data_IF_197708613103
#
_entry.id   IF_197708613103
#
_cell.length_a   1.000
_cell.length_b   1.000
_cell.length_c   1.000
_cell.angle_alpha   90.00
_cell.angle_beta   90.00
_cell.angle_gamma   90.00
#
_symmetry.space_group_name_H-M   'P 1'
#
loop_
_entity.id
_entity.type
_entity.pdbx_description
1 polymer ?
#
# COMPACT_ATOMS: atom_id res chain seq x y z
N UNK A 1 -5.90 -24.43 5.51
CA UNK A 1 -6.12 -23.29 4.59
C UNK A 1 -7.21 -22.16 4.90
N UNK A 2 -7.22 -21.05 5.11
CA UNK A 2 -8.79 -20.16 5.98
C UNK A 2 -9.82 -20.14 4.51
N UNK A 3 -10.80 -20.20 5.56
CA UNK A 3 -11.66 -20.09 4.44
C UNK A 3 -12.47 -18.78 3.69
N UNK A 4 -12.68 -18.47 2.73
CA UNK A 4 -13.20 -17.22 2.35
C UNK A 4 -14.72 -16.52 2.76
N UNK A 5 -14.60 -15.79 3.31
CA UNK A 5 -15.75 -15.20 4.05
C UNK A 5 -16.65 -14.60 3.15
N UNK A 6 -16.83 -14.59 2.06
CA UNK A 6 -17.62 -14.65 0.93
C UNK A 6 -18.27 -15.85 0.26
N UNK A 7 -18.25 -16.92 0.85
CA UNK A 7 -18.45 -17.88 1.02
C UNK A 7 -19.15 -18.60 1.98
N UNK A 8 -19.56 -17.53 3.13
CA UNK A 8 -19.86 -17.97 4.15
C UNK A 8 -21.67 -17.54 4.48
N UNK A 9 -22.24 -18.44 5.16
CA UNK A 9 -24.00 -17.86 5.41
C UNK A 9 -23.45 -16.52 5.77
N UNK A 10 -24.47 -15.83 5.53
CA UNK A 10 -24.81 -14.48 5.95
C UNK A 10 -26.32 -13.90 6.22
N UNK A 11 -26.39 -12.76 6.87
CA UNK A 11 -27.06 -11.79 6.90
C UNK A 11 -27.17 -10.01 7.27
N UNK A 12 -27.42 -9.31 6.89
CA UNK A 12 -27.73 -7.98 7.31
C UNK A 12 -27.51 -7.93 8.71
N UNK A 13 -26.39 -6.49 9.44
CA UNK A 13 -27.18 -6.76 10.78
C UNK A 13 -27.88 -6.16 11.19
N UNK A 14 -28.93 -5.37 10.82
CA UNK A 14 -30.49 -5.38 10.98
C UNK A 14 -31.07 -6.55 11.02
N UNK A 15 -30.75 -7.67 10.56
CA UNK A 15 -30.96 -9.14 11.00
C UNK A 15 -30.24 -9.97 11.66
N UNK A 16 -30.05 -9.51 12.83
CA UNK A 16 -28.47 -10.34 13.45
C UNK A 16 -29.50 -10.87 15.05
N UNK A 17 -30.73 -10.68 14.85
CA UNK A 17 -31.67 -11.66 15.85
C UNK A 17 -31.90 -12.90 15.21
N UNK A 18 -31.75 -13.33 13.84
CA UNK A 18 -31.69 -14.47 13.20
C UNK A 18 -30.44 -15.09 12.80
N UNK A 19 -29.49 -14.79 13.84
CA UNK A 19 -28.23 -15.57 13.71
C UNK A 19 -28.59 -17.34 14.50
N UNK A 20 -27.68 -17.90 14.02
CA UNK A 20 -28.13 -19.41 14.74
C UNK A 20 -27.22 -19.23 15.99
N UNK A 21 -27.72 -20.63 16.79
CA UNK A 21 -27.21 -20.59 18.19
C UNK A 21 -25.83 -22.20 18.06
N UNK A 22 -24.91 -21.46 17.82
CA UNK A 22 -23.68 -22.13 16.90
C UNK A 22 -22.33 -21.15 17.69
N UNK A 23 -20.98 -22.56 17.98
CA UNK A 23 -20.41 -21.91 18.12
C UNK A 23 -19.19 -21.22 16.60
N UNK A 24 -19.09 -20.12 16.33
CA UNK A 24 -18.76 -19.80 15.22
C UNK A 24 -17.47 -18.54 15.31
N UNK A 25 -16.91 -18.44 13.86
CA UNK A 25 -15.88 -16.96 13.83
C UNK A 25 -17.05 -16.34 13.17
N UNK A 26 -17.08 -14.94 13.18
CA UNK A 26 -17.94 -14.08 12.60
C UNK A 26 -17.33 -13.11 11.92
N UNK A 27 -17.74 -12.61 11.16
CA UNK A 27 -17.12 -11.03 10.21
C UNK A 27 -18.19 -10.27 10.06
N UNK A 28 -17.88 -8.96 10.59
CA UNK A 28 -18.55 -8.00 10.38
C UNK A 28 -18.12 -7.12 9.12
N UNK A 29 -18.76 -7.29 7.53
CA UNK A 29 -18.01 -6.94 6.66
C UNK A 29 -18.82 -5.68 5.97
N UNK A 30 -18.33 -4.72 5.18
CA UNK A 30 -18.73 -3.66 4.45
C UNK A 30 -18.19 -3.53 3.54
N UNK A 31 -18.95 -2.80 1.88
CA UNK A 31 -18.40 -2.94 0.66
C UNK A 31 -16.80 -3.90 0.74
N UNK A 32 -17.21 -5.24 0.67
CA UNK A 32 -16.31 -6.24 0.81
C UNK A 32 -15.10 -6.08 1.63
N UNK A 33 -14.81 -5.44 2.46
CA UNK A 33 -13.90 -5.22 3.19
C UNK A 33 -14.50 -5.90 4.50
N UNK A 34 -13.91 -6.64 5.67
CA UNK A 34 -13.59 -7.10 6.97
C UNK A 34 -13.28 -6.32 7.73
N UNK A 35 -14.47 -5.49 8.24
CA UNK A 35 -14.33 -4.77 9.34
C UNK A 35 -13.94 -4.96 10.90
N UNK A 36 -14.24 -6.29 11.13
CA UNK A 36 -14.37 -7.22 12.03
C UNK A 36 -13.85 -8.54 12.36
N UNK A 37 -13.26 -9.19 12.94
CA UNK A 37 -13.66 -10.35 13.23
C UNK A 37 -13.77 -11.05 14.69
N UNK A 38 -15.06 -11.62 15.12
CA UNK A 38 -14.74 -12.21 16.62
C UNK A 38 -15.24 -13.17 16.54
N UNK A 39 -14.97 -13.82 17.80
CA UNK A 39 -15.37 -15.57 17.92
C UNK A 39 -16.30 -15.59 18.98
N UNK A 40 -17.55 -16.32 18.93
CA UNK A 40 -18.64 -16.58 20.11
C UNK A 40 -18.66 -18.28 20.03
N UNK A 41 -18.68 -19.02 20.97
CA UNK A 41 -19.35 -19.91 21.72
C UNK A 41 -21.02 -20.34 21.24
N UNK A 42 -21.33 -19.36 21.25
CA UNK A 42 -22.86 -18.68 20.26
C UNK A 42 -23.40 -17.70 20.40
N UNK A 43 -23.09 -17.47 18.71
CA UNK A 43 -22.97 -16.17 18.18
C UNK A 43 -24.25 -15.32 18.20
N UNK A 44 -25.29 -15.74 18.38
CA UNK A 44 -26.80 -15.37 18.80
C UNK A 44 -26.85 -14.45 19.74
N UNK A 45 -26.28 -15.37 21.05
CA UNK A 45 -26.16 -14.49 22.39
C UNK A 45 -25.28 -13.65 22.06
N UNK A 46 -24.05 -13.39 21.53
CA UNK A 46 -22.88 -12.93 21.29
C UNK A 46 -23.33 -11.76 20.87
N UNK A 47 -24.48 -11.58 19.65
CA UNK A 47 -24.34 -10.12 19.01
C UNK A 47 -25.89 -9.46 20.38
N UNK A 48 -26.54 -10.23 20.97
CA UNK A 48 -27.42 -9.46 22.05
C UNK A 48 -26.47 -7.99 22.83
N UNK A 49 -25.46 -8.49 23.11
CA UNK A 49 -24.81 -7.45 23.62
C UNK A 49 -23.36 -7.07 23.34
N UNK A 50 -23.42 -6.81 21.63
CA UNK A 50 -22.10 -7.19 21.40
C UNK A 50 -21.56 -5.80 21.27
N UNK A 51 -20.06 -5.83 22.41
CA UNK A 51 -19.50 -4.33 22.02
C UNK A 51 -19.30 -3.08 21.52
N UNK A 52 -19.27 -3.85 19.81
CA UNK A 52 -18.53 -2.82 18.73
C UNK A 52 -19.94 -3.18 18.13
N UNK A 53 -21.47 -3.16 18.65
CA UNK A 53 -22.94 -3.13 17.68
C UNK A 53 -22.70 -1.72 17.35
N UNK A 54 -22.92 -0.50 18.57
CA UNK A 54 -22.87 0.85 17.94
C UNK A 54 -22.15 1.30 17.42
N UNK A 55 -20.55 0.91 17.10
CA UNK A 55 -20.00 1.64 16.28
C UNK A 55 -20.65 0.84 14.82
N UNK A 56 -20.68 -0.48 14.73
CA UNK A 56 -20.92 -0.91 13.64
C UNK A 56 -22.19 -0.62 13.16
N UNK A 57 -23.16 -0.21 13.93
CA UNK A 57 -24.74 0.31 13.62
C UNK A 57 -24.56 1.82 12.73
N UNK A 58 -23.43 2.70 13.65
CA UNK A 58 -23.32 3.63 13.04
C UNK A 58 -22.80 3.68 11.11
N UNK A 59 -21.78 2.22 11.20
CA UNK A 59 -21.00 2.21 9.91
C UNK A 59 -22.20 1.96 9.29
N UNK A 60 -23.32 0.87 9.53
CA UNK A 60 -24.45 0.53 8.64
C UNK A 60 -25.50 1.78 8.60
N UNK A 61 -25.68 3.24 9.09
CA UNK A 61 -26.59 3.81 8.57
C UNK A 61 -26.22 4.80 7.53
N UNK A 62 -24.59 4.32 6.62
CA UNK A 62 -23.77 4.85 6.07
C UNK A 62 -23.53 3.99 4.57
N UNK A 63 -23.19 2.67 5.30
CA UNK A 63 -22.81 1.92 4.10
C UNK A 63 -23.22 0.05 5.06
N UNK A 64 -24.11 -0.56 4.39
CA UNK A 64 -24.23 -1.71 4.85
C UNK A 64 -23.24 -2.60 4.99
N UNK A 65 -23.76 -3.18 6.41
CA UNK A 65 -23.22 -4.02 7.33
C UNK A 65 -23.59 -5.29 7.43
N UNK A 66 -22.85 -6.31 6.83
CA UNK A 66 -22.98 -7.78 6.75
C UNK A 66 -22.51 -8.83 7.39
N UNK A 67 -22.87 -9.78 8.61
CA UNK A 67 -22.77 -10.41 8.91
C UNK A 67 -22.34 -11.96 8.52
N UNK A 68 -21.31 -12.51 8.28
CA UNK A 68 -20.38 -13.68 7.42
C UNK A 68 -20.60 -14.24 9.03
N UNK A 69 -20.51 -15.80 8.88
CA UNK A 69 -19.90 -16.87 10.45
C UNK A 69 -19.30 -18.21 9.03
N UNK A 70 -18.40 -18.74 10.36
CA UNK A 70 -17.93 -19.85 10.04
C UNK A 70 -18.12 -20.49 11.20
N UNK A 71 -18.49 -21.67 11.23
CA UNK A 71 -19.15 -22.97 12.03
C UNK A 71 -18.09 -23.20 12.27
N UNK A 72 -17.61 -23.73 13.56
CA UNK A 72 -16.65 -24.42 13.92
C UNK A 72 -16.34 -24.25 15.74
N UNK A 73 -16.04 -25.72 15.78
CA UNK A 73 -15.34 -26.85 17.05
C UNK A 73 -15.31 -25.47 18.20
N UNK A 74 -15.85 -24.84 19.93
CA UNK A 74 -14.92 -24.72 20.65
C UNK A 74 -13.45 -24.41 21.07
N UNK A 75 -12.86 -25.52 20.61
CA UNK A 75 -11.70 -25.67 20.89
C UNK A 75 -10.69 -25.00 19.49
N UNK A 76 -11.26 -24.69 18.83
CA UNK A 76 -10.60 -24.42 17.48
C UNK A 76 -10.72 -23.01 17.20
N UNK A 77 -11.85 -22.00 18.66
CA UNK A 77 -12.26 -20.66 18.07
C UNK A 77 -10.81 -19.54 18.27
N UNK A 78 -9.97 -19.92 19.19
CA UNK A 78 -9.09 -18.80 19.63
C UNK A 78 -7.92 -19.09 18.31
N UNK A 79 -7.93 -20.17 17.70
CA UNK A 79 -6.93 -20.20 16.86
C UNK A 79 -6.74 -19.20 15.90
N UNK A 80 -8.84 -19.91 15.56
CA UNK A 80 -9.14 -19.20 13.99
C UNK A 80 -9.19 -18.36 14.42
N UNK A 81 -10.00 -17.40 15.66
CA UNK A 81 -9.57 -16.21 15.74
C UNK A 81 -8.51 -15.12 15.38
N UNK A 82 -7.14 -15.83 16.17
CA UNK A 82 -6.05 -14.77 15.76
C UNK A 82 -5.96 -15.26 13.96
N UNK A 83 -5.69 -16.54 13.59
CA UNK A 83 -5.77 -16.53 11.95
C UNK A 83 -6.01 -15.60 11.28
N UNK A 84 -7.40 -15.48 11.40
CA UNK A 84 -8.31 -14.22 10.74
C UNK A 84 -7.67 -12.97 10.94
N UNK A 85 -8.15 -12.61 12.45
CA UNK A 85 -7.35 -11.22 12.73
C UNK A 85 -6.07 -11.41 12.08
N UNK A 86 -5.35 -11.76 11.78
CA UNK A 86 -3.90 -11.62 10.98
C UNK A 86 -3.68 -11.88 9.84
N UNK A 87 -4.93 -12.56 9.35
CA UNK A 87 -5.07 -12.79 7.48
C UNK A 87 -5.72 -11.35 7.26
N UNK A 88 -6.85 -10.85 7.82
CA UNK A 88 -8.03 -9.64 7.31
C UNK A 88 -7.56 -8.86 7.50
N UNK A 89 -6.53 -8.39 9.02
CA UNK A 89 -5.95 -7.03 9.69
C UNK A 89 -7.32 -6.26 10.08
N UNK A 90 -8.58 -6.50 10.46
CA UNK A 90 -9.55 -5.96 10.38
C UNK A 90 -9.54 -4.42 11.37
N UNK A 91 -10.21 -3.59 10.90
CA UNK A 91 -9.80 -2.03 11.05
C UNK A 91 -10.61 -2.46 12.95
N UNK A 92 -11.78 -2.91 13.09
CA UNK A 92 -12.10 -2.71 14.70
C UNK A 92 -11.53 -3.93 15.63
N UNK A 93 -10.61 -4.37 15.07
CA UNK A 93 -9.79 -5.66 16.01
C UNK A 93 -8.97 -4.72 16.30
N UNK A 94 -8.24 -3.71 15.55
CA UNK A 94 -7.40 -2.80 16.23
C UNK A 94 -7.76 -1.89 16.84
N UNK A 95 -8.40 -1.97 17.22
CA UNK A 95 -8.03 -0.67 18.67
C UNK A 95 -9.16 -1.13 19.69
N UNK A 96 -8.66 -0.55 20.88
CA UNK A 96 -9.17 -0.30 22.00
C UNK A 96 -10.35 -0.33 22.17
N UNK A 97 -11.40 0.08 23.00
CA UNK A 97 -13.04 0.06 23.06
C UNK A 97 -13.32 2.09 23.57
N UNK A 98 -13.91 1.96 23.19
CA UNK A 98 -14.76 2.77 22.44
C UNK A 98 -14.79 4.71 22.15
N UNK A 99 -13.69 5.17 23.30
CA UNK A 99 -13.78 6.44 22.98
C UNK A 99 -12.40 7.11 22.77
N UNK A 100 -11.48 6.38 22.03
CA UNK A 100 -10.51 6.80 20.95
C UNK A 100 -10.75 7.36 19.42
N UNK A 101 -10.40 8.04 18.93
CA UNK A 101 -10.70 8.13 17.40
C UNK A 101 -10.28 7.41 16.85
N UNK A 102 -10.72 6.60 16.38
CA UNK A 102 -10.28 5.47 14.98
C UNK A 102 -9.19 6.37 14.09
N UNK A 103 -8.23 5.57 14.14
CA UNK A 103 -7.37 5.77 12.84
C UNK A 103 -7.11 4.78 11.38
N UNK A 104 -8.25 4.59 11.23
CA UNK A 104 -8.58 3.23 10.32
C UNK A 104 -6.62 3.00 9.60
N UNK A 105 -6.85 1.57 9.09
CA UNK A 105 -5.30 1.14 8.58
C UNK A 105 -4.80 1.79 7.46
N UNK A 106 -6.04 2.18 6.35
CA UNK A 106 -5.70 2.92 5.31
C UNK A 106 -5.57 3.93 5.52
N UNK A 107 -5.98 4.95 6.51
CA UNK A 107 -4.93 5.82 7.00
C UNK A 107 -3.45 6.20 7.32
N UNK A 108 -3.69 4.74 8.09
CA UNK A 108 -1.74 4.72 8.45
C UNK A 108 -0.97 4.32 6.80
N UNK A 109 -1.84 3.66 6.31
CA UNK A 109 -1.41 3.40 4.91
C UNK A 109 -0.71 4.62 3.68
N UNK A 110 -2.17 5.42 3.66
CA UNK A 110 -1.77 6.79 2.93
C UNK A 110 -1.10 7.23 3.92
N UNK A 111 -0.71 7.90 5.26
CA UNK A 111 0.73 8.33 5.92
C UNK A 111 1.44 7.71 5.50
N UNK A 112 1.39 6.47 5.28
CA UNK A 112 3.01 5.85 4.99
C UNK A 112 3.63 6.13 3.20
N UNK A 113 2.80 6.05 2.90
CA UNK A 113 2.54 6.22 1.48
C UNK A 113 3.01 7.52 0.83
N UNK A 114 2.34 8.84 2.05
CA UNK A 114 2.55 9.79 1.79
C UNK A 114 4.10 10.59 2.04
N UNK A 115 4.35 9.90 3.30
CA UNK A 115 5.63 10.16 3.96
C UNK A 115 7.00 9.45 2.48
N UNK A 116 6.51 8.80 2.07
CA UNK A 116 7.64 8.16 0.92
C UNK A 116 7.33 8.49 -0.29
N UNK A 117 6.57 9.18 -0.80
CA UNK A 117 5.87 9.07 -1.93
C UNK A 117 7.00 10.07 -2.99
N UNK A 118 7.76 11.37 -2.58
CA UNK A 118 8.74 11.75 -3.02
C UNK A 118 9.63 10.69 -3.58
N UNK A 119 9.86 9.30 -3.72
CA UNK A 119 10.51 8.37 -3.76
C UNK A 119 9.76 6.95 -3.82
N UNK A 120 8.73 7.05 -4.76
CA UNK A 120 7.95 5.93 -4.46
C UNK A 120 7.67 5.45 -5.55
N UNK A 121 7.28 4.45 -6.49
CA UNK A 121 7.15 4.12 -7.95
C UNK A 121 5.98 3.10 -7.73
N UNK A 122 5.21 3.33 -8.54
CA UNK A 122 3.98 2.27 -8.42
C UNK A 122 3.94 1.46 -9.45
N UNK A 123 4.68 -0.08 -9.65
CA UNK A 123 4.49 -1.32 -10.57
C UNK A 123 3.11 -1.33 -11.03
N UNK A 124 2.20 -1.86 -9.75
CA UNK A 124 1.37 -2.69 -10.45
C UNK A 124 0.60 -3.27 -9.28
N UNK A 125 -0.45 -3.98 -9.71
CA UNK A 125 -1.43 -4.79 -8.85
C UNK A 125 -1.63 -6.59 -9.34
N UNK A 126 -1.17 -7.15 -8.45
CA UNK A 126 -1.70 -8.72 -8.60
C UNK A 126 -2.48 -9.23 -7.73
N UNK A 127 -3.14 -10.35 -7.80
CA UNK A 127 -3.64 -11.20 -7.32
C UNK A 127 -2.83 -12.11 -6.52
N UNK A 128 -2.00 -12.51 -5.05
CA UNK A 128 -1.54 -13.21 -4.15
C UNK A 128 -1.42 -14.61 -4.41
N UNK A 129 -0.82 -14.97 -5.06
CA UNK A 129 -0.79 -16.54 -5.26
C UNK A 129 -1.15 -17.40 -4.25
N UNK A 130 -1.25 -17.24 -3.04
CA UNK A 130 -1.48 -18.21 -1.96
C UNK A 130 -2.80 -17.80 -1.40
N UNK A 131 -3.43 -16.63 -1.59
CA UNK A 131 -4.58 -16.72 -0.18
C UNK A 131 -5.64 -15.45 -1.05
N UNK A 132 -5.99 -15.01 -1.96
CA UNK A 132 -6.85 -14.09 -2.93
C UNK A 132 -7.06 -12.46 -2.26
N UNK A 133 -5.62 -12.37 -1.89
CA UNK A 133 -5.56 -10.83 -1.30
C UNK A 133 -5.05 -10.06 -2.26
N UNK A 134 -5.56 -8.69 -2.78
CA UNK A 134 -4.65 -8.14 -4.04
C UNK A 134 -3.25 -7.33 -3.37
N UNK A 135 -2.69 -7.50 -4.51
CA UNK A 135 -1.30 -7.31 -4.01
C UNK A 135 -0.88 -5.90 -4.65
N UNK A 136 -0.70 -4.73 -3.89
CA UNK A 136 -0.15 -3.66 -4.53
C UNK A 136 1.57 -3.49 -4.30
N UNK A 137 2.53 -3.83 -5.33
CA UNK A 137 3.93 -3.08 -5.84
C UNK A 137 3.93 -2.25 -5.96
N UNK A 138 5.09 -1.68 -4.86
CA UNK A 138 5.41 -0.40 -4.82
C UNK A 138 6.90 -0.37 -4.53
N UNK A 139 7.76 0.74 -5.44
CA UNK A 139 9.03 0.67 -5.04
C UNK A 139 9.66 1.43 -4.73
N UNK A 140 10.23 1.80 -3.92
CA UNK A 140 11.52 3.01 -3.95
C UNK A 140 12.39 3.26 -4.30
N UNK A 141 12.87 4.40 -4.82
CA UNK A 141 13.59 4.85 -5.54
C UNK A 141 15.21 4.96 -5.00
N UNK A 142 16.18 4.38 -5.20
CA UNK A 142 17.39 4.60 -4.53
C UNK A 142 18.88 4.41 -5.23
N UNK A 143 19.40 5.37 -5.69
CA UNK A 143 20.40 5.25 -6.05
C UNK A 143 21.35 4.00 -5.82
N UNK A 144 22.61 3.72 -7.05
CA UNK A 144 23.34 2.10 -6.65
C UNK A 144 24.17 2.80 -5.31
N UNK A 145 24.81 3.93 -5.02
CA UNK A 145 25.67 4.64 -4.56
C UNK A 145 24.96 5.11 -3.22
N UNK A 146 23.59 4.98 -3.06
CA UNK A 146 23.18 5.76 -2.23
C UNK A 146 22.21 4.87 -1.60
N UNK A 147 22.35 3.80 -2.05
CA UNK A 147 21.19 2.41 -1.47
C UNK A 147 21.05 2.28 -0.15
N UNK A 148 22.15 2.26 0.71
CA UNK A 148 21.99 2.11 2.10
C UNK A 148 21.98 3.63 2.71
N UNK A 149 21.91 4.44 2.53
CA UNK A 149 21.03 5.84 3.13
C UNK A 149 19.83 6.09 2.88
N UNK A 150 19.42 5.38 1.41
CA UNK A 150 17.84 5.26 1.15
C UNK A 150 17.41 4.41 2.02
N UNK A 151 17.29 3.23 1.88
CA UNK A 151 16.95 2.43 2.80
C UNK A 151 16.90 2.34 4.24
N UNK A 152 18.03 3.02 4.55
CA UNK A 152 18.23 3.76 6.31
C UNK A 152 17.26 4.50 6.35
N UNK A 153 16.62 5.54 5.73
CA UNK A 153 15.59 6.46 5.25
C UNK A 153 14.40 5.91 5.26
N UNK A 154 14.58 4.89 4.32
CA UNK A 154 12.80 4.15 4.39
C UNK A 154 12.20 3.76 5.60
N UNK A 155 13.44 3.20 6.19
CA UNK A 155 13.70 2.01 7.51
C UNK A 155 13.03 3.09 9.02
N UNK A 156 13.42 4.47 8.97
CA UNK A 156 13.43 5.10 9.95
C UNK A 156 12.01 5.63 9.73
N UNK A 157 11.61 5.95 8.05
CA UNK A 157 9.99 6.70 7.98
C UNK A 157 9.18 5.00 8.61
N UNK A 158 9.33 4.03 8.25
CA UNK A 158 8.20 2.81 8.30
C UNK A 158 8.63 2.78 9.49
N UNK A 159 9.40 2.31 10.56
CA UNK A 159 9.52 2.24 12.17
C UNK A 159 8.55 3.34 12.88
N UNK A 160 8.71 4.78 12.23
CA UNK A 160 8.12 5.73 12.97
C UNK A 160 6.94 5.72 12.61
N UNK A 161 6.23 5.18 12.19
CA UNK A 161 5.20 4.65 11.64
C UNK A 161 4.47 3.70 12.24
N UNK A 162 5.33 2.63 12.21
CA UNK A 162 4.87 1.16 13.12
C UNK A 162 4.97 1.01 14.44
N UNK A 163 5.79 2.01 15.08
CA UNK A 163 5.62 2.25 16.15
C UNK A 163 4.69 3.14 16.57
N UNK A 164 3.66 3.55 16.23
CA UNK A 164 2.84 4.90 16.86
C UNK A 164 2.06 3.67 17.82
N UNK A 165 1.58 3.81 19.39
CA UNK A 165 1.12 3.22 20.32
C UNK A 165 -0.29 2.93 19.64
N UNK A 166 -1.03 3.41 18.72
CA UNK A 166 -2.17 3.04 18.62
C UNK A 166 -2.20 2.19 17.04
N UNK A 167 -1.64 1.68 16.85
CA UNK A 167 -1.19 1.40 15.27
C UNK A 167 -1.41 0.43 15.11
N UNK A 168 -1.92 -0.72 14.64
CA UNK A 168 -1.71 -2.19 14.55
C UNK A 168 -0.79 -2.16 13.07
N UNK A 169 -1.32 -1.17 12.38
CA UNK A 169 -0.53 -1.09 10.76
C UNK A 169 1.07 -1.10 11.15
N UNK A 170 1.80 -2.22 10.57
CA UNK A 170 2.68 -2.72 10.96
C UNK A 170 3.66 -3.15 9.46
N UNK A 171 4.64 -2.36 9.34
CA UNK A 171 5.51 -2.23 8.21
C UNK A 171 6.88 -3.85 8.96
N UNK A 172 6.47 -5.24 7.97
CA UNK A 172 7.65 -5.67 8.40
C UNK A 172 8.62 -5.80 7.12
N UNK A 173 10.40 -5.46 7.71
CA UNK A 173 11.32 -6.44 6.90
C UNK A 173 10.97 -7.93 6.41
N UNK A 174 10.35 -8.19 5.08
CA UNK A 174 10.53 -9.52 4.59
C UNK A 174 11.97 -10.01 4.47
N UNK A 175 12.61 -9.57 3.55
CA UNK A 175 14.31 -9.92 3.41
C UNK A 175 15.16 -8.59 3.14
N UNK A 176 16.46 -9.22 3.48
CA UNK A 176 17.59 -8.06 3.51
C UNK A 176 18.66 -8.23 2.14
N UNK A 177 18.60 -7.38 1.59
CA UNK A 177 19.50 -8.11 0.24
C UNK A 177 20.74 -7.32 -0.38
N UNK A 178 22.09 -7.46 -0.38
CA UNK A 178 23.13 -5.84 -0.78
C UNK A 178 22.02 -5.09 -1.44
N UNK A 179 21.19 -5.49 -2.82
CA UNK A 179 20.55 -4.50 -3.28
C UNK A 179 19.00 -3.39 -2.44
N UNK A 180 19.16 -3.81 -1.12
CA UNK A 180 18.07 -3.06 0.04
C UNK A 180 17.29 -4.20 0.65
N UNK A 181 16.46 -2.98 1.32
CA UNK A 181 15.30 -4.02 2.15
C UNK A 181 13.74 -4.26 1.64
N UNK A 182 13.63 -5.05 1.20
CA UNK A 182 12.17 -5.35 0.94
C UNK A 182 10.73 -5.78 2.65
N UNK A 183 9.77 -4.59 2.40
CA UNK A 183 9.27 -4.80 3.23
C UNK A 183 7.78 -5.08 2.40
N UNK A 184 6.40 -5.48 3.53
CA UNK A 184 5.43 -5.94 3.65
C UNK A 184 4.53 -5.42 5.00
N UNK A 185 3.37 -4.69 4.11
CA UNK A 185 2.38 -4.66 5.30
C UNK A 185 1.18 -4.82 4.11
N UNK A 186 0.21 -5.16 5.18
CA UNK A 186 -1.59 -5.61 5.08
C UNK A 186 -2.73 -4.77 5.57
N UNK A 187 -3.32 -4.14 4.73
CA UNK A 187 -4.58 -3.68 4.92
C UNK A 187 -5.50 -3.86 4.34
N UNK A 188 -6.59 -3.73 4.96
CA UNK A 188 -8.07 -4.00 4.39
C UNK A 188 -7.96 -5.38 3.45
N UNK A 189 -7.40 -6.56 3.34
CA UNK A 189 -7.20 -7.46 2.11
C UNK A 189 -6.71 -7.05 1.55
N UNK A 190 -5.37 -6.17 1.49
CA UNK A 190 -4.79 -5.72 0.54
C UNK A 190 -2.99 -5.90 1.34
N UNK A 191 -2.37 -6.56 0.73
CA UNK A 191 -1.12 -6.45 1.05
C UNK A 191 0.04 -5.64 0.21
N UNK A 192 0.72 -4.81 0.53
CA UNK A 192 1.27 -3.79 0.07
C UNK A 192 2.83 -4.03 0.09
N UNK A 193 3.50 -4.43 -0.94
CA UNK A 193 5.27 -4.81 -1.05
C UNK A 193 5.92 -3.93 -1.50
N UNK A 194 6.73 -3.20 -0.45
CA UNK A 194 7.86 -2.31 -0.86
C UNK A 194 9.15 -3.01 -1.11
N UNK A 195 9.29 -2.21 -2.48
CA UNK A 195 11.14 -2.91 -2.59
C UNK A 195 11.97 -2.24 -3.25
N UNK A 196 13.64 -1.92 -2.77
CA UNK A 196 13.86 -1.38 -3.48
C UNK A 196 14.45 -0.94 -5.35
N UNK A 197 14.28 -0.14 -5.55
CA UNK A 197 14.59 0.23 -7.26
C UNK A 197 15.97 1.01 -7.30
N UNK A 198 16.93 0.36 -7.87
CA UNK A 198 18.23 0.60 -8.00
C UNK A 198 18.60 0.58 -9.23
N UNK A 199 18.06 0.18 -10.44
CA UNK A 199 19.13 -0.65 -11.56
C UNK A 199 18.38 0.73 -12.58
N UNK A 200 18.17 1.34 -12.77
CA UNK A 200 17.53 2.72 -13.71
C UNK A 200 18.28 4.11 -12.86
N UNK A 201 18.98 4.76 -13.53
CA UNK A 201 19.12 6.43 -13.24
C UNK A 201 18.10 7.10 -12.81
N UNK A 202 17.94 6.86 -11.61
CA UNK A 202 16.66 7.65 -10.86
C UNK A 202 17.06 9.35 -10.98
N UNK A 203 16.48 9.83 -11.28
CA UNK A 203 16.39 11.19 -11.14
C UNK A 203 16.71 11.40 -9.65
N UNK A 204 17.95 11.65 -9.34
CA UNK A 204 18.00 12.28 -7.89
C UNK A 204 18.29 14.37 -8.52
N UNK A 205 18.28 14.41 -9.72
CA UNK A 205 18.55 15.61 -10.42
C UNK A 205 17.73 15.59 -11.59
N UNK A 206 16.46 16.64 -11.18
CA UNK A 206 15.38 17.16 -12.04
C UNK A 206 15.95 18.05 -13.35
N UNK A 207 17.49 18.48 -12.98
CA UNK A 207 18.19 19.45 -13.61
C UNK A 207 19.22 18.90 -14.31
N UNK A 208 19.39 17.95 -14.49
CA UNK A 208 20.94 17.71 -14.96
C UNK A 208 20.48 18.35 -16.70
N UNK A 209 19.39 18.57 -17.22
CA UNK A 209 19.52 19.09 -18.46
C UNK A 209 18.18 19.93 -19.32
N UNK A 210 18.12 20.92 -18.14
CA UNK A 210 17.86 22.10 -19.04
C UNK A 210 19.06 23.08 -19.15
N UNK A 211 20.16 22.98 -18.55
CA UNK A 211 21.73 23.29 -19.07
C UNK A 211 22.30 22.05 -19.99
N UNK A 212 21.35 21.53 -20.44
CA UNK A 212 22.24 20.42 -21.79
C UNK A 212 20.98 20.93 -23.00
N UNK A 213 19.94 21.82 -22.81
CA UNK A 213 18.82 22.07 -23.88
C UNK A 213 19.36 23.33 -24.04
N UNK A 214 19.79 23.57 -25.96
CA UNK A 214 20.04 24.42 -26.47
C UNK A 214 21.23 24.11 -27.35
N UNK A 215 22.04 24.51 -28.45
CA UNK A 215 23.13 24.48 -29.33
C UNK A 215 23.93 25.39 -28.85
N UNK A 216 24.88 25.15 -28.05
CA UNK A 216 25.86 25.82 -27.00
C UNK A 216 27.45 24.56 -26.73
N UNK A 217 26.93 23.41 -27.39
CA UNK A 217 27.99 22.69 -27.08
C UNK A 217 28.80 22.43 -28.63
N UNK A 218 29.12 23.65 -29.30
CA UNK A 218 29.98 24.22 -29.70
C UNK A 218 31.32 24.73 -29.18
N UNK A 219 31.25 25.13 -27.72
CA UNK A 219 32.31 25.89 -27.14
C UNK A 219 32.09 25.67 -25.64
N UNK A 220 32.66 24.55 -24.99
CA UNK A 220 32.78 24.53 -23.63
C UNK A 220 33.29 25.71 -22.96
N UNK A 221 32.04 25.64 -21.87
CA UNK A 221 32.50 26.88 -20.66
C UNK A 221 31.99 25.90 -19.42
N UNK A 222 32.68 25.08 -18.92
CA UNK A 222 32.18 24.51 -17.81
C UNK A 222 31.34 25.85 -16.49
N UNK A 223 30.17 24.95 -16.35
CA UNK A 223 29.78 25.69 -15.16
C UNK A 223 30.45 26.19 -14.42
N UNK A 224 30.31 27.07 -13.34
CA UNK A 224 31.16 27.17 -11.82
C UNK A 224 30.08 26.01 -11.09
N UNK A 225 31.21 25.95 -10.18
CA UNK A 225 30.75 24.36 -8.95
C UNK A 225 30.01 25.13 -8.02
N UNK A 226 29.83 26.45 -7.81
CA UNK A 226 28.83 27.24 -6.89
C UNK A 226 27.60 27.31 -7.14
N UNK A 227 27.56 27.66 -8.67
CA UNK A 227 25.80 27.96 -9.48
C UNK A 227 25.53 26.20 -9.60
N UNK A 228 26.37 25.56 -9.94
CA UNK A 228 25.81 23.88 -10.27
C UNK A 228 25.22 23.53 -8.50
N UNK A 229 25.79 23.76 -7.34
CA UNK A 229 25.70 23.53 -5.96
C UNK A 229 24.09 24.35 -6.23
N UNK A 230 24.22 25.40 -6.04
CA UNK A 230 22.85 25.95 -5.99
C UNK A 230 21.61 25.84 -6.79
N UNK A 231 21.85 25.50 -8.07
CA UNK A 231 21.09 24.72 -8.85
C UNK A 231 20.76 23.13 -8.32
N UNK A 232 21.62 22.74 -7.76
CA UNK A 232 21.03 21.44 -7.25
C UNK A 232 19.93 21.16 -5.64
N UNK A 233 20.74 22.33 -5.01
CA UNK A 233 19.48 22.70 -3.93
C UNK A 233 18.18 23.20 -4.25
N UNK A 234 18.33 24.53 -5.29
CA UNK A 234 16.69 24.63 -5.84
C UNK A 234 15.82 23.35 -6.39
N UNK A 235 16.74 22.39 -7.15
CA UNK A 235 16.38 21.24 -7.80
C UNK A 235 15.44 20.40 -5.86
N UNK A 236 15.87 20.46 -5.18
CA UNK A 236 15.74 19.26 -4.09
C UNK A 236 14.34 19.81 -3.34
N UNK A 237 14.78 21.03 -3.62
CA UNK A 237 13.25 21.94 -2.77
C UNK A 237 12.06 21.72 -3.90
N UNK A 238 12.40 21.42 -5.01
CA UNK A 238 11.12 21.69 -5.88
C UNK A 238 10.16 20.27 -5.57
N UNK A 239 8.80 20.61 -5.92
CA UNK A 239 8.08 19.37 -5.76
C UNK A 239 8.10 18.31 -6.79
N UNK A 240 8.08 17.14 -6.11
CA UNK A 240 8.23 15.52 -7.27
C UNK A 240 7.51 15.71 -8.36
N UNK A 241 6.36 16.30 -8.57
CA UNK A 241 5.64 16.48 -9.58
C UNK A 241 6.03 17.75 -10.54
N UNK A 242 6.70 18.54 -10.17
CA UNK A 242 7.23 19.74 -10.99
C UNK A 242 8.77 19.04 -11.65
N UNK A 243 9.43 18.21 -10.50
CA UNK A 243 10.43 17.66 -11.23
C UNK A 243 10.37 16.49 -12.27
N UNK A 244 9.03 16.06 -12.58
CA UNK A 244 8.71 15.10 -13.32
C UNK A 244 7.83 15.85 -14.76
N UNK A 245 7.80 16.82 -14.42
CA UNK A 245 7.10 17.46 -15.50
C UNK A 245 8.45 18.36 -16.39
N UNK A 246 9.39 19.06 -15.71
CA UNK A 246 10.56 19.21 -16.65
C UNK A 246 11.43 18.24 -17.26
N UNK A 247 10.99 17.09 -16.59
CA UNK A 247 12.09 15.48 -17.10
C UNK A 247 11.42 15.30 -18.31
N UNK A 248 9.99 15.48 -18.71
CA UNK A 248 9.21 15.02 -19.47
C UNK A 248 9.20 16.04 -20.91
N UNK A 249 9.71 17.07 -20.69
CA UNK A 249 10.29 18.09 -21.66
C UNK A 249 11.29 18.17 -22.42
N UNK A 250 12.05 17.20 -21.66
CA UNK A 250 13.88 17.66 -21.51
C UNK A 250 14.27 15.90 -22.57
N UNK A 251 14.73 16.00 -23.84
CA UNK A 251 15.25 15.10 -24.60
C UNK A 251 15.83 13.73 -23.96
N UNK A 252 16.81 14.35 -22.37
CA UNK A 252 17.44 13.24 -21.80
C UNK A 252 16.85 12.70 -20.36
N UNK A 253 15.32 13.54 -20.24
CA UNK A 253 14.71 13.39 -19.25
C UNK A 253 13.25 12.18 -19.79
N UNK A 254 13.02 11.75 -21.34
CA UNK A 254 12.61 10.89 -22.19
C UNK A 254 13.48 10.08 -21.95
N UNK A 255 15.11 9.86 -22.13
CA UNK A 255 15.54 9.02 -21.88
C UNK A 255 15.66 8.16 -20.29
N UNK A 256 15.51 8.75 -19.65
CA UNK A 256 15.64 8.59 -18.19
C UNK A 256 14.05 8.21 -17.17
N UNK A 257 14.47 7.15 -16.33
CA UNK A 257 13.47 6.26 -15.04
C UNK A 257 11.81 7.29 -15.32
N UNK A 258 10.85 6.09 -15.54
CA UNK A 258 11.00 4.67 -15.45
C UNK A 258 10.61 4.52 -16.89
N UNK A 259 11.81 4.67 -17.84
CA UNK A 259 11.56 3.56 -19.17
C UNK A 259 10.57 4.68 -19.97
N UNK A 260 11.06 5.94 -20.24
CA UNK A 260 10.54 7.02 -21.19
C UNK A 260 9.52 7.42 -21.36
N UNK A 261 8.89 8.65 -19.96
CA UNK A 261 8.20 9.37 -19.67
C UNK A 261 6.53 9.31 -20.18
N UNK A 262 6.28 8.01 -19.97
CA UNK A 262 4.42 7.98 -20.20
C UNK A 262 4.16 7.18 -18.52
N UNK A 263 4.55 7.39 -17.72
CA UNK A 263 3.77 6.95 -16.23
C UNK A 263 3.25 7.96 -16.10
N UNK A 264 2.15 7.78 -15.34
CA UNK A 264 1.10 8.52 -14.88
C UNK A 264 0.80 8.94 -13.72
N UNK A 265 0.61 9.80 -12.73
CA UNK A 265 0.18 9.85 -11.25
C UNK A 265 -1.46 9.20 -11.31
N UNK A 266 -1.58 8.33 -10.37
CA UNK A 266 -2.62 7.58 -9.66
C UNK A 266 -2.92 8.09 -8.15
N UNK A 267 -3.87 8.15 -7.86
CA UNK A 267 -4.21 8.47 -6.54
C UNK A 267 -4.64 7.51 -5.94
N UNK A 268 -3.54 7.20 -4.87
CA UNK A 268 -3.82 5.64 -4.24
C UNK A 268 -4.27 6.29 -2.69
N UNK A 269 -5.17 5.57 -2.63
CA UNK A 269 -5.72 6.69 -0.74
C UNK A 269 -5.20 7.78 -1.10
N UNK A 270 -6.10 8.77 -1.61
CA UNK A 270 -5.62 10.25 -1.75
C UNK A 270 -3.82 10.75 -1.68
N UNK A 271 -2.81 9.86 -2.07
CA UNK A 271 -1.71 9.94 -2.55
C UNK A 271 -1.47 9.58 -3.72
N UNK A 272 -1.06 10.69 -4.29
CA UNK A 272 -0.68 10.79 -5.79
C UNK A 272 0.96 10.25 -6.09
N UNK A 273 0.45 9.07 -6.34
CA UNK A 273 1.97 7.80 -6.96
C UNK A 273 2.09 7.68 -8.47
N UNK A 274 3.37 8.02 -8.78
CA UNK A 274 3.49 7.98 -10.32
C UNK A 274 3.55 6.76 -10.36
N UNK A 275 2.57 5.94 -11.40
CA UNK A 275 2.10 4.41 -11.53
C UNK A 275 2.79 4.02 -13.34
N UNK A 276 3.66 3.12 -13.39
CA UNK A 276 3.89 2.59 -14.72
C UNK A 276 2.25 2.25 -15.86
N UNK A 277 2.27 2.38 -16.53
CA UNK A 277 1.46 2.30 -17.93
C UNK A 277 1.55 0.95 -18.38
N UNK A 278 0.58 0.15 -18.68
CA UNK A 278 0.54 -1.51 -19.37
C UNK A 278 1.55 -1.73 -20.30
N UNK A 279 2.03 -0.45 -21.33
CA UNK A 279 3.12 -1.09 -21.95
C UNK A 279 4.55 -0.99 -21.58
N UNK A 280 4.43 -0.14 -20.55
CA UNK A 280 5.46 0.31 -19.82
C UNK A 280 5.69 -1.04 -18.65
N UNK A 281 4.86 -1.36 -18.09
CA UNK A 281 4.94 -2.74 -17.94
C UNK A 281 5.84 -4.34 -18.50
N UNK A 282 5.16 -4.11 -19.16
CA UNK A 282 5.63 -5.09 -20.04
C UNK A 282 6.94 -5.00 -21.15
N UNK A 283 6.97 -4.10 -21.45
CA UNK A 283 8.62 -3.54 -21.58
C UNK A 283 9.91 -4.00 -20.65
N UNK A 284 9.32 -3.67 -19.26
CA UNK A 284 9.66 -3.46 -18.15
C UNK A 284 9.96 -5.50 -18.13
N UNK A 285 9.08 -6.00 -18.50
CA UNK A 285 9.08 -7.63 -18.33
C UNK A 285 10.08 -8.54 -19.22
N UNK A 286 10.12 -7.75 -20.35
CA UNK A 286 10.86 -8.43 -21.57
C UNK A 286 12.17 -8.08 -20.86
N UNK A 287 12.61 -6.96 -20.42
CA UNK A 287 14.14 -6.51 -19.95
C UNK A 287 14.26 -7.25 -18.55
N UNK A 288 13.30 -7.55 -17.94
CA UNK A 288 13.86 -8.18 -16.27
C UNK A 288 12.90 -9.29 -15.83
N UNK A 289 13.20 -10.59 -16.25
CA UNK A 289 12.33 -11.81 -16.51
C UNK A 289 12.28 -12.59 -15.03
N UNK A 290 13.31 -11.81 -14.18
CA UNK A 290 12.69 -11.89 -12.99
C UNK A 290 11.43 -11.45 -12.06
N UNK A 291 10.91 -10.20 -12.59
CA UNK A 291 9.99 -9.83 -12.00
C UNK A 291 8.79 -10.62 -12.25
N UNK A 292 8.60 -11.01 -13.62
CA UNK A 292 7.53 -11.90 -14.53
C UNK A 292 7.22 -13.41 -13.52
N UNK A 293 8.72 -14.02 -13.09
CA UNK A 293 8.70 -15.09 -11.92
C UNK A 293 7.85 -14.82 -11.25
N UNK A 294 8.47 -13.77 -10.10
CA UNK A 294 7.56 -13.53 -9.06
C UNK A 294 6.52 -12.96 -9.13
N UNK A 295 5.75 -12.36 -9.63
CA UNK A 295 4.73 -11.29 -10.22
C UNK A 295 3.58 -11.99 -11.44
N UNK A 296 3.83 -12.81 -12.13
CA UNK A 296 3.14 -13.48 -13.36
C UNK A 296 2.13 -12.87 -14.37
N UNK A 297 0.94 -12.02 -12.88
CA UNK A 297 -0.68 -11.67 -13.57
C UNK A 297 -0.56 -10.52 -12.95
N UNK A 298 0.95 -9.61 -12.54
CA UNK A 298 0.97 -8.38 -12.53
C UNK A 298 -0.15 -7.56 -13.49
N UNK A 299 -0.73 -6.12 -13.06
CA UNK A 299 -1.28 -5.47 -14.10
C UNK A 299 -0.87 -3.84 -13.47
N UNK A 300 -0.98 -3.13 -14.73
CA UNK A 300 -0.91 -1.66 -14.59
C UNK A 300 -1.93 -1.04 -13.54
N UNK A 301 -1.31 -0.09 -12.86
CA UNK A 301 -2.49 0.39 -11.57
C UNK A 301 -3.46 1.53 -12.77
N UNK A 302 -4.55 1.37 -12.85
CA UNK A 302 -5.42 2.45 -13.16
C UNK A 302 -6.63 3.12 -12.72
N UNK A 303 -6.51 2.23 -11.21
CA UNK A 303 -7.25 2.79 -10.05
C UNK A 303 -7.37 2.83 -8.94
N UNK A 304 -7.37 3.32 -7.83
CA UNK A 304 -6.95 2.87 -6.58
C UNK A 304 -7.33 1.64 -6.17
N UNK A 305 -6.67 0.63 -5.95
CA UNK A 305 -7.01 -0.80 -5.58
C UNK A 305 -7.23 -0.60 -4.69
N UNK A 306 -6.72 -0.31 -3.19
CA UNK A 306 -7.08 -0.09 -2.07
C UNK A 306 -9.00 0.67 -1.96
N UNK A 307 -9.47 -0.35 -1.33
CA UNK A 307 -10.98 -0.03 -1.50
C UNK A 307 -11.36 1.49 0.06
N UNK A 308 -11.63 2.15 -0.51
CA UNK A 308 -12.41 3.50 0.07
C UNK A 308 -12.92 2.59 1.07
N UNK A 309 -12.90 2.78 2.50
CA UNK A 309 -13.82 2.98 3.91
C UNK A 309 -14.18 4.80 3.89
N UNK A 310 -15.87 4.25 3.67
CA UNK A 310 -16.48 5.36 3.74
C UNK A 310 -16.86 5.18 4.66
N UNK A 311 -15.98 5.98 5.98
CA UNK A 311 -16.74 5.69 7.10
C UNK A 311 -17.31 7.74 7.75
#
# INVERSE_FOLDING_TARGET
MLQEFFTLPNLKLSERNQLPERSAIYFAVSCSQVLYVGLATNIKRRWQNHHRYKQLELIDRKADVTLFWLTCPQHQLQELERQYIEYYCPTLNQTKLPNRPLIPSSQMLSRSLKKLNSRLLGFGVCPAQDHGLTVLLVAYLASHQELRLATTSVRRTLKAISNKPDSLFRWTETTRRKTGAHWRTRCNGIEVRLFPWSEERIMHNPSMYEVMSGPLFGTRRSIPMAEYKDMRQQVKEMPFTERLELARRSKIGLQLFPLECGAHFVSIHQVDILCLTEQQLRELFSKRSFLRKYYPTIQAIKHDPLPVLQF
#
